data_IF_046613661501
#
_entry.id   IF_046613661501
#
_cell.length_a   1.000
_cell.length_b   1.000
_cell.length_c   1.000
_cell.angle_alpha   90.00
_cell.angle_beta   90.00
_cell.angle_gamma   90.00
#
_symmetry.space_group_name_H-M   'P 1'
#
loop_
_entity.id
_entity.type
_entity.pdbx_description
1 polymer ?
#
# COMPACT_ATOMS: atom_id res chain seq x y z
N UNK A 1 -10.63 -12.23 -3.15
CA UNK A 1 -11.10 -11.48 -2.54
C UNK A 1 -12.39 -12.21 -1.42
N UNK A 2 -13.03 -12.56 -2.65
CA UNK A 2 -14.16 -13.59 -1.77
C UNK A 2 -13.97 -14.44 -0.83
N UNK A 3 -12.83 -14.90 -0.90
CA UNK A 3 -12.68 -15.87 0.29
C UNK A 3 -11.50 -15.51 1.37
N UNK A 4 -11.08 -14.41 1.28
CA UNK A 4 -10.59 -13.45 2.40
C UNK A 4 -11.32 -12.61 2.77
N UNK A 5 -12.11 -12.78 3.10
CA UNK A 5 -13.48 -12.12 4.12
C UNK A 5 -12.96 -11.59 5.27
N UNK A 6 -12.72 -12.86 5.76
CA UNK A 6 -12.55 -13.62 7.42
C UNK A 6 -10.93 -13.01 7.53
N UNK A 7 -10.38 -12.91 7.14
CA UNK A 7 -8.62 -12.75 7.21
C UNK A 7 -8.23 -11.20 6.78
N UNK A 8 -7.28 -10.73 7.89
CA UNK A 8 -6.74 -9.41 7.18
C UNK A 8 -6.36 -9.45 5.95
N UNK A 9 -6.36 -8.63 5.46
CA UNK A 9 -5.23 -8.20 4.06
C UNK A 9 -4.65 -6.59 4.21
N UNK A 10 -3.72 -6.87 3.02
CA UNK A 10 -2.59 -5.97 3.17
C UNK A 10 -2.49 -5.46 1.92
N UNK A 11 -3.52 -4.22 1.54
CA UNK A 11 -3.39 -4.00 0.25
C UNK A 11 -2.26 -3.01 0.13
N UNK A 12 -1.09 -3.04 -0.80
CA UNK A 12 -0.74 -2.32 -1.39
C UNK A 12 -0.63 -1.33 -2.73
N UNK A 13 -0.68 -0.02 -2.93
CA UNK A 13 -0.84 0.44 -4.00
C UNK A 13 0.22 1.71 -4.44
N UNK A 14 0.28 1.77 -5.62
CA UNK A 14 1.04 2.53 -6.27
C UNK A 14 0.22 4.21 -6.04
N UNK A 15 0.61 5.01 -6.13
CA UNK A 15 -0.08 6.33 -6.56
C UNK A 15 -0.35 6.97 -7.86
N UNK A 16 -1.23 6.05 -8.07
CA UNK A 16 -2.15 5.75 -9.45
C UNK A 16 -3.33 6.24 -9.52
N UNK A 17 -4.10 6.92 -9.97
CA UNK A 17 -5.33 6.81 -9.97
C UNK A 17 -6.10 7.68 -8.89
N UNK A 18 -6.92 7.53 -8.50
CA UNK A 18 -7.89 7.84 -7.21
C UNK A 18 -8.28 7.41 -6.11
N UNK A 19 -6.79 6.85 -5.64
CA UNK A 19 -7.03 5.98 -4.15
C UNK A 19 -8.23 6.64 -3.14
N UNK A 20 -8.03 7.71 -2.84
CA UNK A 20 -9.28 8.40 -2.16
C UNK A 20 -11.17 7.35 -2.76
N UNK A 21 -11.04 7.08 -3.57
CA UNK A 21 -12.03 7.00 -4.04
C UNK A 21 -12.32 5.32 -4.05
N UNK A 22 -11.35 4.61 -4.17
CA UNK A 22 -10.85 3.02 -3.33
C UNK A 22 -12.01 2.95 -2.59
N UNK A 23 -12.09 3.81 -1.28
CA UNK A 23 -12.57 3.75 0.01
C UNK A 23 -14.04 3.49 0.09
N UNK A 24 -14.86 4.57 -0.38
CA UNK A 24 -16.36 4.07 -0.54
C UNK A 24 -16.69 2.67 -1.16
N UNK A 25 -15.35 2.62 -2.58
CA UNK A 25 -15.89 1.35 -3.05
C UNK A 25 -15.89 -0.01 -2.44
N UNK A 26 -14.26 0.29 -1.54
CA UNK A 26 -14.64 -0.93 -0.70
C UNK A 26 -15.13 -0.92 0.47
N UNK A 27 -15.92 0.37 0.89
CA UNK A 27 -17.36 -0.05 2.14
C UNK A 27 -18.50 -0.62 1.33
N UNK A 28 -18.28 -0.23 0.01
CA UNK A 28 -19.60 -1.22 -0.91
C UNK A 28 -19.77 -2.80 -0.54
N UNK A 29 -18.69 -3.27 -1.10
CA UNK A 29 -18.22 -4.54 -0.95
C UNK A 29 -17.62 -4.79 0.90
N UNK A 30 -18.47 -3.97 1.67
CA UNK A 30 -18.11 -5.02 2.90
C UNK A 30 -16.71 -5.17 3.45
N UNK A 31 -15.73 -4.01 2.95
CA UNK A 31 -14.09 -3.97 3.67
C UNK A 31 -14.41 -3.26 4.72
N UNK A 32 -13.58 -3.82 5.55
CA UNK A 32 -13.06 -3.21 6.43
C UNK A 32 -11.91 -2.47 6.48
N UNK A 33 -12.03 -1.23 6.10
CA UNK A 33 -10.15 -0.33 5.72
C UNK A 33 -10.02 0.53 6.17
N UNK A 34 -8.43 0.29 6.41
CA UNK A 34 -7.58 1.02 7.04
C UNK A 34 -6.43 1.55 6.61
N UNK A 35 -6.69 2.88 6.16
CA UNK A 35 -5.29 3.66 5.34
C UNK A 35 -4.59 4.07 6.63
N UNK A 36 -3.09 3.96 5.85
CA UNK A 36 -2.06 4.36 6.93
C UNK A 36 -1.49 5.27 6.08
N UNK A 37 -1.47 6.71 6.77
CA UNK A 37 -0.84 7.96 6.35
C UNK A 37 0.13 8.57 6.98
N UNK A 38 1.38 8.92 6.24
CA UNK A 38 1.93 10.05 6.81
C UNK A 38 1.63 11.21 7.09
N UNK A 39 2.48 11.86 8.91
CA UNK A 39 2.04 13.01 9.51
C UNK A 39 2.37 14.05 8.21
N UNK A 40 1.48 14.83 8.04
CA UNK A 40 1.64 16.04 7.91
C UNK A 40 1.94 17.41 8.70
N UNK A 41 3.00 18.29 8.08
CA UNK A 41 3.52 19.29 9.05
C UNK A 41 2.17 20.02 9.73
N UNK A 42 1.11 20.49 8.51
CA UNK A 42 -0.19 21.63 8.91
C UNK A 42 -0.83 20.76 9.31
N UNK A 43 -1.33 20.61 10.40
CA UNK A 43 -1.93 19.40 11.33
C UNK A 43 -3.47 20.22 10.92
N UNK A 44 -4.00 21.30 10.81
CA UNK A 44 -5.34 21.67 10.06
C UNK A 44 -5.47 20.83 8.91
N UNK A 45 -4.67 20.69 8.08
CA UNK A 45 -4.93 20.00 6.72
C UNK A 45 -4.79 18.35 7.14
N UNK A 46 -3.52 17.70 8.06
CA UNK A 46 -3.95 16.29 8.52
C UNK A 46 -5.59 16.05 9.22
N UNK A 47 -5.98 16.84 9.79
CA UNK A 47 -7.33 16.55 10.72
C UNK A 47 -8.45 16.94 9.70
N UNK A 48 -8.35 18.00 8.73
CA UNK A 48 -9.16 17.83 7.43
C UNK A 48 -9.21 16.43 6.64
N UNK A 49 -8.06 15.85 6.30
CA UNK A 49 -7.83 14.32 5.29
C UNK A 49 -8.58 13.37 6.34
N UNK A 50 -8.29 13.35 7.79
CA UNK A 50 -8.92 12.42 8.73
C UNK A 50 -10.18 12.80 8.29
N UNK A 51 -10.46 13.44 8.81
CA UNK A 51 -12.12 13.37 9.09
C UNK A 51 -13.11 13.54 7.86
N UNK A 52 -12.03 13.76 6.21
CA UNK A 52 -12.70 13.30 4.99
C UNK A 52 -12.60 11.68 4.83
N UNK A 53 -11.75 11.39 5.45
CA UNK A 53 -12.09 9.83 5.14
C UNK A 53 -12.41 8.90 5.78
N UNK A 54 -12.55 8.85 7.46
CA UNK A 54 -13.53 8.79 8.39
C UNK A 54 -15.00 8.92 7.87
N UNK A 55 -15.60 10.37 7.38
CA UNK A 55 -16.97 10.25 7.44
C UNK A 55 -16.67 9.10 5.98
N UNK A 56 -16.12 8.92 4.82
CA UNK A 56 -16.21 7.88 3.94
C UNK A 56 -16.45 6.50 4.52
N UNK A 57 -16.23 6.34 5.92
CA UNK A 57 -16.03 4.94 6.42
C UNK A 57 -14.75 4.45 6.24
N UNK A 58 -13.53 4.74 6.60
CA UNK A 58 -12.18 4.14 6.49
C UNK A 58 -11.56 4.97 7.84
N UNK A 59 -11.38 4.07 8.76
CA UNK A 59 -10.27 4.22 9.80
C UNK A 59 -8.78 4.70 9.36
N UNK A 60 -8.20 5.73 10.25
CA UNK A 60 -6.74 6.57 9.58
C UNK A 60 -5.72 5.81 10.45
N UNK A 61 -5.10 5.53 10.81
CA UNK A 61 -3.57 5.06 11.18
C UNK A 61 -2.52 6.08 10.96
N UNK A 62 -2.15 7.52 11.49
CA UNK A 62 -1.27 7.97 11.14
C UNK A 62 0.75 7.28 11.62
N UNK A 63 1.09 7.29 10.60
CA UNK A 63 2.51 6.33 10.55
C UNK A 63 3.39 7.17 11.52
N UNK A 64 4.08 7.04 12.73
CA UNK A 64 4.66 7.85 13.46
C UNK A 64 5.82 7.43 13.90
N UNK A 65 7.03 8.22 14.22
CA UNK A 65 8.33 7.31 14.67
C UNK A 65 8.59 6.64 15.82
N UNK A 66 7.86 5.34 15.81
CA UNK A 66 8.58 4.28 16.83
C UNK A 66 7.24 2.99 16.54
N UNK A 67 7.75 1.96 17.68
CA UNK A 67 6.97 0.48 17.75
C UNK A 67 5.83 0.54 18.02
N UNK A 68 5.11 1.87 18.35
CA UNK A 68 3.60 1.45 18.32
C UNK A 68 2.95 1.37 17.48
N UNK A 69 2.93 2.37 15.98
CA UNK A 69 2.12 2.17 14.69
C UNK A 69 1.76 1.17 13.95
N UNK A 70 3.11 0.17 14.00
CA UNK A 70 3.82 -0.98 13.59
C UNK A 70 2.73 -2.15 14.40
N UNK A 71 2.63 -2.41 15.25
CA UNK A 71 2.22 -3.17 16.55
C UNK A 71 0.34 -2.68 16.53
N UNK A 72 0.13 -1.67 16.24
CA UNK A 72 -1.11 -1.37 16.13
C UNK A 72 -1.48 -1.49 14.83
N UNK A 73 -0.84 -1.54 13.86
CA UNK A 73 -1.32 -2.06 12.34
C UNK A 73 -1.17 -3.77 12.62
N UNK A 74 -0.40 -4.29 13.55
CA UNK A 74 -0.37 -5.22 12.91
C UNK A 74 -1.95 -6.06 14.28
N UNK A 75 -2.02 -5.14 15.02
CA UNK A 75 -3.59 -5.61 16.33
C UNK A 75 -4.97 -5.61 15.40
N UNK A 76 -4.89 -4.70 14.05
CA UNK A 76 -5.60 -4.18 13.37
C UNK A 76 -6.19 -5.69 11.69
N UNK A 77 -4.95 -5.92 11.40
CA UNK A 77 -4.92 -6.91 10.75
C UNK A 77 -5.13 -8.10 11.43
N UNK A 78 -4.59 -8.64 12.68
CA UNK A 78 -5.44 -9.92 12.90
C UNK A 78 -6.55 -9.94 13.69
N UNK A 79 -7.32 -8.68 13.70
CA UNK A 79 -8.80 -8.87 14.17
C UNK A 79 -9.72 -8.59 12.83
N UNK A 80 -8.68 -9.20 11.69
CA UNK A 80 -9.57 -9.40 10.36
C UNK A 80 -9.84 -7.82 9.63
N UNK A 81 -8.88 -6.87 10.17
CA UNK A 81 -9.11 -5.69 9.73
C UNK A 81 -8.53 -5.20 7.98
N UNK A 82 -8.50 -4.77 7.25
CA UNK A 82 -7.82 -4.50 5.68
C UNK A 82 -7.28 -3.30 5.94
N UNK A 83 -5.57 -3.61 5.73
CA UNK A 83 -4.86 -2.37 5.79
C UNK A 83 -4.61 -1.63 4.75
N UNK A 84 -4.37 -0.65 4.20
CA UNK A 84 -4.15 -0.14 3.22
C UNK A 84 -3.18 1.21 3.05
N UNK A 85 -2.05 0.87 1.92
CA UNK A 85 -0.71 1.37 2.58
C UNK A 85 -0.45 1.67 0.65
N UNK A 86 -0.01 3.03 0.37
CA UNK A 86 1.59 3.36 -0.79
C UNK A 86 2.28 3.26 -0.34
N UNK A 87 3.04 2.58 -1.79
CA UNK A 87 4.03 1.65 -1.46
C UNK A 87 5.68 1.65 -2.42
N UNK A 88 5.20 2.75 -3.38
CA UNK A 88 5.69 2.23 -4.43
C UNK A 88 7.01 3.11 -4.61
N UNK A 89 7.06 3.89 -3.26
CA UNK A 89 8.21 5.08 -3.15
C UNK A 89 8.58 5.50 -1.89
N UNK A 90 10.26 5.14 -1.55
CA UNK A 90 9.96 5.70 0.07
C UNK A 90 10.60 7.21 -0.09
N UNK A 91 10.12 8.03 0.83
CA UNK A 91 10.41 9.42 1.09
C UNK A 91 11.53 9.68 1.80
N UNK A 92 11.45 8.78 2.58
CA UNK A 92 13.09 9.33 3.77
C UNK A 92 13.94 8.49 3.09
N UNK A 93 14.57 8.04 1.59
CA UNK A 93 15.79 7.69 1.05
C UNK A 93 15.91 6.25 2.00
N UNK A 94 15.03 5.58 3.16
CA UNK A 94 14.99 3.94 3.81
C UNK A 94 14.38 3.27 3.29
N UNK A 95 14.48 3.44 1.82
CA UNK A 95 13.84 2.23 1.20
C UNK A 95 14.61 1.28 0.59
N UNK A 96 14.48 0.02 0.39
CA UNK A 96 15.18 -1.35 -0.61
C UNK A 96 15.08 -0.69 -1.90
N UNK A 97 16.24 -1.09 -2.39
CA UNK A 97 16.38 -1.00 -4.04
C UNK A 97 15.68 -2.29 -4.66
N UNK A 98 15.17 -1.86 -5.14
CA UNK A 98 14.42 -2.65 -6.44
C UNK A 98 14.23 -2.61 -7.98
N UNK A 99 14.11 -3.98 -8.81
CA UNK A 99 14.03 -3.26 -10.40
C UNK A 99 12.67 -2.29 -10.76
N UNK A 100 12.22 -1.58 -10.85
CA UNK A 100 11.06 -0.96 -11.30
C UNK A 100 11.63 0.10 -12.57
N UNK A 101 10.64 -0.62 -13.92
CA UNK A 101 10.31 -0.16 -15.04
C UNK A 101 12.05 -0.32 -15.52
N UNK A 102 12.75 -1.39 -15.25
CA UNK A 102 14.04 -1.60 -15.84
C UNK A 102 15.34 -0.80 -14.98
N UNK A 103 14.89 0.29 -13.47
CA UNK A 103 15.86 1.28 -13.18
C UNK A 103 15.76 0.85 -11.70
N UNK A 104 16.76 1.38 -10.97
CA UNK A 104 16.79 0.98 -9.48
C UNK A 104 15.47 2.21 -8.92
N UNK A 105 14.52 1.61 -8.21
CA UNK A 105 13.79 2.26 -7.29
C UNK A 105 13.61 2.20 -6.01
N UNK A 106 14.07 3.12 -4.77
CA UNK A 106 13.59 2.50 -3.46
C UNK A 106 12.55 2.14 -3.18
N UNK A 107 11.59 1.19 -2.79
CA UNK A 107 10.72 1.11 -2.29
C UNK A 107 10.13 0.54 -0.67
N UNK A 108 9.78 1.31 0.51
CA UNK A 108 9.45 0.94 1.42
C UNK A 108 9.19 -0.40 1.55
N UNK A 109 9.61 -1.26 2.95
CA UNK A 109 9.52 -2.38 3.30
C UNK A 109 8.81 -2.88 4.35
N UNK A 110 7.42 -2.14 4.49
CA UNK A 110 6.14 -1.98 5.03
C UNK A 110 5.03 -3.06 4.98
N UNK A 111 5.08 -3.04 3.85
CA UNK A 111 3.64 -4.19 3.47
C UNK A 111 4.14 -5.59 3.63
N UNK A 112 5.69 -5.46 3.14
CA UNK A 112 6.57 -6.88 3.25
C UNK A 112 6.75 -6.89 4.82
N UNK A 113 7.47 -5.97 5.40
CA UNK A 113 7.40 -6.51 7.15
C UNK A 113 6.13 -6.81 7.51
N UNK A 114 5.21 -6.25 7.27
CA UNK A 114 3.54 -6.36 7.90
C UNK A 114 3.38 -7.67 7.69
N UNK A 115 3.73 -8.72 6.15
CA UNK A 115 3.71 -9.25 5.82
C UNK A 115 4.02 -10.79 6.25
N UNK A 116 5.36 -10.42 6.66
CA UNK A 116 6.32 -11.47 7.66
C UNK A 116 5.56 -11.90 9.00
N UNK A 117 4.98 -10.82 9.54
CA UNK A 117 4.89 -10.88 10.83
C UNK A 117 3.62 -11.61 10.77
N UNK A 118 2.08 -11.20 10.09
CA UNK A 118 1.38 -11.63 10.26
C UNK A 118 1.07 -12.74 9.45
N UNK A 119 1.74 -13.23 8.79
CA UNK A 119 1.42 -14.26 7.78
C UNK A 119 0.31 -13.81 6.67
N UNK A 120 -0.53 -12.87 6.58
CA UNK A 120 -1.35 -12.39 5.43
C UNK A 120 -0.84 -12.06 4.51
N UNK A 121 -1.58 -12.19 3.59
CA UNK A 121 -1.64 -11.64 1.74
C UNK A 121 -1.18 -10.32 1.55
N UNK A 122 -0.12 -10.02 0.70
CA UNK A 122 0.10 -8.67 0.19
C UNK A 122 -0.84 -9.01 -1.01
N UNK A 123 -1.92 -7.33 -1.32
CA UNK A 123 -2.65 -7.72 -2.69
C UNK A 123 -2.37 -6.54 -3.18
N UNK A 124 -2.11 -6.28 -4.37
CA UNK A 124 -1.56 -5.01 -4.89
C UNK A 124 -2.54 -4.41 -5.55
N UNK A 125 -2.95 -3.08 -5.37
CA UNK A 125 -4.33 -2.81 -5.68
C UNK A 125 -4.36 -1.31 -6.54
N UNK A 126 -5.23 -0.86 -7.17
CA UNK A 126 -5.31 0.30 -7.80
C UNK A 126 -6.91 0.58 -7.97
N UNK A 127 -7.03 2.32 -7.88
CA UNK A 127 -8.82 2.96 -8.15
C UNK A 127 -8.46 3.78 -9.55
N UNK A 128 -7.79 3.69 -10.73
CA UNK A 128 -8.33 3.92 -11.81
C UNK A 128 -9.24 4.06 -13.32
N UNK A 129 -9.08 5.27 -13.71
CA UNK A 129 -9.35 5.10 -14.90
C UNK A 129 -9.44 4.00 -16.25
N UNK A 130 -10.44 3.36 -16.82
CA UNK A 130 -9.71 2.33 -17.86
C UNK A 130 -11.08 2.45 -18.99
N UNK A 131 -11.19 2.63 -19.90
CA UNK A 131 -12.13 2.89 -20.81
C UNK A 131 -13.36 3.95 -20.57
N UNK A 132 -12.88 5.15 -19.85
CA UNK A 132 -13.57 6.06 -19.38
C UNK A 132 -14.31 5.96 -18.16
N UNK A 133 -14.22 4.69 -17.61
CA UNK A 133 -15.15 3.90 -16.29
C UNK A 133 -13.95 3.78 -15.35
N UNK A 134 -14.26 4.08 -13.76
CA UNK A 134 -13.33 3.84 -12.50
C UNK A 134 -13.50 2.99 -12.55
N UNK A 135 -12.44 1.88 -11.95
CA UNK A 135 -12.14 0.57 -11.60
C UNK A 135 -11.64 0.31 -10.91
N UNK A 136 -12.05 -0.62 -9.46
CA UNK A 136 -11.20 -1.07 -8.50
C UNK A 136 -10.23 -2.50 -9.18
N UNK A 137 -8.81 -2.37 -9.17
CA UNK A 137 -8.32 -3.73 -9.92
C UNK A 137 -7.48 -4.09 -8.57
N UNK A 138 -7.35 -5.12 -8.76
CA UNK A 138 -6.69 -6.50 -7.93
C UNK A 138 -6.01 -7.21 -9.08
N UNK A 139 -4.32 -6.89 -8.63
CA UNK A 139 -3.73 -8.29 -8.89
C UNK A 139 -3.49 -9.78 -7.82
N UNK A 140 -2.97 -10.53 -8.26
CA UNK A 140 -2.87 -11.86 -7.51
C UNK A 140 -2.67 -11.46 -6.15
N UNK A 141 -3.17 -11.93 -5.05
CA UNK A 141 -2.48 -12.02 -4.03
C UNK A 141 -0.94 -12.71 -3.92
N UNK A 142 -0.41 -12.66 -3.43
CA UNK A 142 0.83 -13.31 -3.01
C UNK A 142 1.40 -13.07 -1.09
N UNK A 143 1.85 -13.92 -0.84
CA UNK A 143 2.12 -14.40 0.54
C UNK A 143 3.79 -14.12 -0.18
N UNK A 144 4.85 -13.39 1.02
CA UNK A 144 6.12 -12.51 1.06
C UNK A 144 6.52 -14.22 1.67
N UNK A 145 7.67 -14.70 0.80
CA UNK A 145 8.09 -16.24 0.94
C UNK A 145 9.18 -16.23 2.28
N UNK A 146 9.18 -17.07 3.35
CA UNK A 146 9.71 -17.27 4.22
C UNK A 146 11.06 -17.97 3.88
N UNK A 147 12.64 -17.03 4.55
CA UNK A 147 13.71 -17.52 4.16
C UNK A 147 14.52 -16.98 5.81
N UNK A 148 15.81 -17.69 5.99
CA UNK A 148 16.26 -17.37 7.07
C UNK A 148 16.79 -16.08 7.24
N UNK A 149 16.69 -15.56 6.58
CA UNK A 149 17.19 -14.11 6.43
C UNK A 149 16.05 -13.27 6.21
N UNK A 150 15.38 -12.51 6.80
CA UNK A 150 14.51 -11.72 6.78
C UNK A 150 14.70 -10.46 5.52
N UNK A 151 15.61 -10.07 5.43
CA UNK A 151 16.55 -9.30 4.41
C UNK A 151 16.50 -9.95 2.67
N UNK A 152 16.48 -11.38 2.79
CA UNK A 152 16.11 -11.85 1.56
C UNK A 152 14.70 -12.10 1.15
N UNK A 153 13.53 -12.13 2.28
CA UNK A 153 12.49 -12.29 2.34
C UNK A 153 11.58 -11.16 1.91
N UNK A 154 12.25 -10.01 2.62
CA UNK A 154 11.81 -8.55 1.89
C UNK A 154 11.94 -8.35 0.80
N UNK A 155 13.21 -8.78 0.19
CA UNK A 155 13.97 -8.38 -1.11
C UNK A 155 13.27 -8.97 -1.95
N UNK A 156 12.49 -10.64 -2.05
CA UNK A 156 11.77 -11.14 -3.07
C UNK A 156 10.33 -10.97 -2.84
N UNK A 157 9.53 -10.38 -1.80
CA UNK A 157 8.58 -9.85 -1.85
C UNK A 157 8.50 -8.45 -2.21
N UNK A 158 9.37 -7.25 -1.89
CA UNK A 158 9.31 -6.02 -3.05
C UNK A 158 9.81 -6.58 -4.65
N UNK A 159 10.38 -7.36 -4.79
CA UNK A 159 10.74 -8.09 -6.39
C UNK A 159 9.14 -8.19 -7.21
N UNK A 160 8.33 -8.75 -6.09
CA UNK A 160 6.63 -9.52 -7.14
C UNK A 160 5.78 -7.98 -7.03
N UNK A 161 6.16 -7.20 -5.64
CA UNK A 161 4.98 -5.99 -5.60
C UNK A 161 5.49 -5.23 -6.85
N UNK A 162 6.44 -4.74 -6.81
CA UNK A 162 7.19 -3.85 -7.99
C UNK A 162 6.63 -4.50 -9.41
N UNK A 163 6.64 -5.80 -9.64
CA UNK A 163 5.95 -6.03 -10.86
C UNK A 163 5.02 -6.28 -11.07
N UNK A 164 3.95 -6.03 -9.82
CA UNK A 164 2.52 -6.07 -9.86
C UNK A 164 2.47 -4.38 -10.02
N UNK A 165 2.81 -3.95 -9.28
CA UNK A 165 2.86 -2.54 -9.87
C UNK A 165 3.37 -1.75 -11.32
N UNK A 166 4.28 -1.96 -11.61
CA UNK A 166 4.43 -1.92 -13.08
C UNK A 166 3.03 -2.04 -13.78
N UNK A 167 2.75 -3.53 -13.93
CA UNK A 167 1.17 -3.79 -14.91
C UNK A 167 0.46 -2.67 -14.23
N UNK A 168 -0.07 -2.46 -12.94
CA UNK A 168 -1.63 -1.99 -12.74
C UNK A 168 -0.79 -0.29 -12.74
N UNK A 169 0.04 0.23 -13.14
CA UNK A 169 0.43 1.46 -13.86
C UNK A 169 0.26 1.28 -15.03
N UNK A 170 0.41 0.27 -15.91
CA UNK A 170 1.08 0.21 -17.49
C UNK A 170 -0.74 0.53 -17.95
N UNK A 171 -1.72 0.10 -17.05
CA UNK A 171 -2.91 0.29 -17.85
C UNK A 171 -3.43 1.86 -17.48
N UNK A 172 -2.77 2.51 -16.93
CA UNK A 172 -3.26 4.28 -17.33
C UNK A 172 -1.73 5.28 -16.91
N UNK A 173 -1.01 5.00 -17.49
CA UNK A 173 0.59 5.89 -17.05
C UNK A 173 -0.24 7.20 -16.49
N UNK A 174 -0.85 7.52 -17.55
CA UNK A 174 -1.03 9.35 -17.73
C UNK A 174 -1.59 9.71 -16.33
N UNK A 175 -2.05 8.66 -15.24
CA UNK A 175 -3.26 8.82 -14.01
C UNK A 175 -2.06 8.53 -12.95
N UNK A 176 -0.85 8.39 -13.08
CA UNK A 176 0.58 7.95 -12.26
C UNK A 176 1.49 9.10 -11.69
N UNK A 177 0.74 9.61 -10.24
CA UNK A 177 1.34 10.85 -10.00
C UNK A 177 2.86 10.73 -8.92
N UNK A 178 3.40 10.66 -9.71
CA UNK A 178 4.72 10.52 -9.71
C UNK A 178 5.73 12.62 -9.38
N UNK A 179 5.08 12.60 -8.57
CA UNK A 179 5.71 14.15 -8.41
C UNK A 179 7.03 14.22 -7.91
N UNK A 180 7.86 13.16 -7.47
CA UNK A 180 9.39 13.06 -6.72
C UNK A 180 9.62 11.93 -7.33
N UNK A 181 10.86 12.20 -7.76
CA UNK A 181 11.84 11.13 -8.58
C UNK A 181 11.77 9.61 -8.17
N UNK A 182 11.15 8.79 -8.48
CA UNK A 182 10.46 7.57 -8.11
C UNK A 182 12.57 6.63 -8.23
N UNK A 183 13.10 6.48 -9.18
CA UNK A 183 14.32 6.53 -9.55
C UNK A 183 15.23 7.41 -9.15
N UNK A 184 16.37 6.75 -8.22
CA UNK A 184 17.54 7.35 -8.03
C UNK A 184 18.27 7.22 -8.76
N UNK A 185 19.65 8.34 -9.26
CA UNK A 185 20.64 7.38 -10.37
C UNK A 185 21.81 7.26 -9.10
N UNK A 186 21.68 7.51 -7.58
CA UNK A 186 22.70 7.62 -6.68
C UNK A 186 22.18 6.29 -5.58
N UNK A 187 22.74 5.62 -5.44
CA UNK A 187 22.32 4.65 -3.90
C UNK A 187 24.23 4.70 -3.79
#
# INVERSE_FOLDING_TARGET
IKNLKNEGVIFALPHVGNWEMAIPVGKSINLDLIAVAEPLSNHYVLNWFKDLREKLGCKIIIAGKGQNTFNTIINELNSGKHICLLSERSINKTGVGVEFFNNLAAFPKGPEALALQTQLPIVPTTFLKINNKYSLVFEKPFYVPLFDNEAISIQQGLKTLSKSFEKLISLNPNEWHSIQPVWSHEY
#
